data_IF_080503426740
#
_entry.id   IF_080503426740
#
_cell.length_a   1.000
_cell.length_b   1.000
_cell.length_c   1.000
_cell.angle_alpha   90.00
_cell.angle_beta   90.00
_cell.angle_gamma   90.00
#
_symmetry.space_group_name_H-M   'P 1'
#
loop_
_entity.id
_entity.type
_entity.pdbx_description
1 polymer ?
#
# COMPACT_ATOMS: atom_id res chain seq x y z
N UNK A 1 3.25 -1.92 -28.00
CA UNK A 1 2.23 -2.44 -27.02
C UNK A 1 3.02 -3.31 -26.18
N UNK A 2 3.66 -4.45 -26.67
CA UNK A 2 3.94 -5.50 -25.70
C UNK A 2 4.45 -5.42 -24.77
N UNK A 3 6.11 -4.99 -25.23
CA UNK A 3 7.14 -4.53 -23.98
C UNK A 3 6.15 -3.89 -22.61
N UNK A 4 5.57 -2.76 -22.94
CA UNK A 4 5.23 -1.80 -22.22
C UNK A 4 3.83 -2.72 -21.28
N UNK A 5 3.44 -3.55 -22.00
CA UNK A 5 2.16 -4.53 -20.42
C UNK A 5 3.21 -5.55 -20.24
N UNK A 6 4.01 -5.81 -20.63
CA UNK A 6 5.39 -6.95 -19.91
C UNK A 6 5.48 -6.42 -18.58
N UNK A 7 6.19 -5.04 -18.84
CA UNK A 7 7.12 -3.94 -17.49
C UNK A 7 5.79 -3.89 -16.57
N UNK A 8 4.80 -3.70 -17.46
CA UNK A 8 3.58 -3.25 -16.05
C UNK A 8 3.19 -4.67 -15.30
N UNK A 9 3.12 -6.04 -16.14
CA UNK A 9 2.65 -6.94 -15.37
C UNK A 9 3.46 -6.95 -13.90
N UNK A 10 5.04 -7.66 -14.76
CA UNK A 10 6.45 -7.36 -14.01
C UNK A 10 6.37 -6.26 -12.61
N UNK A 11 6.05 -5.25 -13.14
CA UNK A 11 6.05 -4.40 -11.96
C UNK A 11 5.13 -4.42 -10.75
N UNK A 12 3.87 -4.87 -11.40
CA UNK A 12 2.49 -5.19 -10.66
C UNK A 12 2.79 -6.83 -9.75
N UNK A 13 3.70 -7.47 -10.07
CA UNK A 13 3.84 -8.39 -9.45
C UNK A 13 4.63 -8.45 -8.31
N UNK A 14 5.93 -7.43 -9.06
CA UNK A 14 6.73 -7.22 -7.58
C UNK A 14 6.18 -6.11 -6.79
N UNK A 15 5.08 -5.08 -6.88
CA UNK A 15 4.65 -3.81 -5.62
C UNK A 15 3.93 -5.49 -4.83
N UNK A 16 2.94 -5.99 -5.50
CA UNK A 16 1.84 -7.28 -4.82
C UNK A 16 2.69 -8.47 -3.99
N UNK A 17 3.84 -8.69 -4.34
CA UNK A 17 4.92 -9.38 -3.76
C UNK A 17 5.23 -8.48 -2.19
N UNK A 18 5.51 -7.37 -2.88
CA UNK A 18 6.11 -6.16 -1.56
C UNK A 18 4.84 -6.30 -0.25
N UNK A 19 3.99 -6.38 -0.86
CA UNK A 19 2.79 -5.86 0.24
C UNK A 19 2.58 -7.15 0.76
N UNK A 20 2.47 -8.49 0.25
CA UNK A 20 2.03 -9.50 0.34
C UNK A 20 3.33 -9.97 1.71
N UNK A 21 4.83 -9.31 1.79
CA UNK A 21 5.46 -9.61 2.76
C UNK A 21 5.66 -8.47 4.01
N UNK A 22 4.66 -7.58 3.59
CA UNK A 22 4.69 -6.64 4.89
C UNK A 22 3.47 -6.87 5.31
N UNK A 23 2.27 -7.72 4.85
CA UNK A 23 1.20 -8.03 5.60
C UNK A 23 1.73 -8.96 6.58
N UNK A 24 3.10 -10.10 6.02
CA UNK A 24 3.43 -11.02 6.90
C UNK A 24 4.56 -10.69 7.85
N UNK A 25 5.20 -9.53 7.54
CA UNK A 25 5.74 -9.53 8.70
C UNK A 25 5.19 -8.00 9.82
N UNK A 26 3.81 -7.55 9.00
CA UNK A 26 2.98 -7.34 10.10
C UNK A 26 2.45 -8.24 11.14
N UNK A 27 2.11 -9.33 10.26
CA UNK A 27 1.18 -10.35 11.35
C UNK A 27 2.28 -11.04 12.37
N UNK A 28 3.72 -10.98 12.00
CA UNK A 28 5.13 -11.50 12.85
C UNK A 28 5.24 -10.38 14.03
N UNK A 29 4.50 -9.34 14.34
CA UNK A 29 4.65 -8.18 14.71
C UNK A 29 6.14 -7.75 14.40
N UNK A 30 6.72 -7.59 13.59
CA UNK A 30 7.94 -7.26 13.25
C UNK A 30 7.43 -5.94 12.41
N UNK A 31 7.30 -4.44 12.72
CA UNK A 31 6.96 -3.32 12.80
C UNK A 31 7.55 -2.50 11.93
N UNK A 32 9.22 -2.61 12.91
CA UNK A 32 10.14 -2.11 12.24
C UNK A 32 10.98 -2.79 11.37
N UNK A 33 10.40 -3.49 10.69
CA UNK A 33 10.79 -4.33 9.39
C UNK A 33 11.03 -3.23 8.34
N UNK A 34 11.84 -3.15 7.16
CA UNK A 34 12.02 -2.18 6.47
C UNK A 34 11.01 -2.37 5.10
N UNK A 35 10.16 -3.72 4.87
CA UNK A 35 8.72 -3.95 3.94
C UNK A 35 7.65 -3.40 4.62
N UNK A 36 7.87 -3.25 6.16
CA UNK A 36 6.54 -2.35 6.68
C UNK A 36 6.64 -1.22 6.45
N UNK A 37 7.62 -0.16 6.88
CA UNK A 37 8.15 0.94 6.71
C UNK A 37 9.07 1.44 5.30
N UNK A 38 9.13 0.61 4.33
CA UNK A 38 9.13 1.42 3.20
C UNK A 38 8.50 2.37 2.64
N UNK A 39 7.14 2.07 3.02
CA UNK A 39 5.61 2.58 2.46
C UNK A 39 5.24 3.35 3.32
N UNK A 40 5.69 3.71 4.72
CA UNK A 40 5.35 4.88 5.58
C UNK A 40 5.69 6.47 5.52
N UNK A 41 5.15 6.88 5.65
CA UNK A 41 6.16 8.42 6.14
C UNK A 41 7.32 7.93 7.17
N UNK A 42 8.10 8.76 6.96
CA UNK A 42 9.25 9.14 7.51
C UNK A 42 9.35 8.95 9.14
N UNK A 43 8.66 9.38 9.80
CA UNK A 43 7.86 10.09 11.24
C UNK A 43 7.41 8.64 11.63
N UNK A 44 6.76 8.36 10.54
CA UNK A 44 6.26 6.98 11.44
C UNK A 44 6.99 5.74 11.40
N UNK A 45 7.82 5.88 10.25
CA UNK A 45 8.72 4.99 10.10
C UNK A 45 9.97 4.83 11.14
N UNK A 46 10.35 6.02 11.52
CA UNK A 46 11.18 5.80 12.63
C UNK A 46 10.65 5.45 14.18
N UNK A 47 9.13 6.05 14.41
CA UNK A 47 9.11 5.49 15.63
C UNK A 47 8.60 4.32 15.78
N UNK A 48 8.55 3.69 14.61
CA UNK A 48 7.73 1.78 14.70
C UNK A 48 9.20 1.65 14.72
N UNK A 49 10.37 1.62 14.60
CA UNK A 49 11.96 1.35 14.91
C UNK A 49 12.68 1.59 16.29
N UNK A 50 12.35 2.82 16.63
CA UNK A 50 12.70 3.51 18.09
C UNK A 50 12.04 2.58 19.05
N UNK A 51 10.78 2.09 19.09
CA UNK A 51 9.67 2.11 20.03
C UNK A 51 9.42 0.68 20.36
N UNK A 52 9.81 0.09 19.67
CA UNK A 52 9.78 -1.93 19.26
C UNK A 52 8.59 -1.91 19.42
N UNK A 53 7.28 -1.16 18.87
CA UNK A 53 5.50 -1.45 19.23
C UNK A 53 5.44 -2.72 19.09
N UNK A 54 4.61 -3.51 19.30
CA UNK A 54 3.67 -4.84 19.31
C UNK A 54 2.21 -4.85 19.95
N UNK A 55 1.60 -3.96 19.54
CA UNK A 55 0.40 -3.46 19.66
C UNK A 55 -0.21 -3.92 18.97
N UNK A 56 -1.48 -5.05 18.83
CA UNK A 56 -2.30 -5.58 17.74
C UNK A 56 -3.31 -4.54 17.27
N UNK A 57 -3.65 -3.66 17.33
CA UNK A 57 -4.32 -2.36 17.04
C UNK A 57 -3.71 -1.98 15.37
N UNK A 58 -2.04 -1.54 15.62
CA UNK A 58 -0.87 -1.66 14.58
C UNK A 58 -0.97 -2.37 13.66
N UNK A 59 -0.95 -3.68 13.81
CA UNK A 59 -1.37 -4.88 13.19
C UNK A 59 -2.35 -5.20 12.40
N UNK A 60 -3.48 -4.56 13.12
CA UNK A 60 -4.63 -4.51 12.16
C UNK A 60 -4.78 -3.44 11.45
N UNK A 61 -4.23 -2.01 11.51
CA UNK A 61 -4.18 -0.99 10.66
C UNK A 61 -3.17 -1.23 9.29
N UNK A 62 -1.91 -2.15 9.55
CA UNK A 62 -0.78 -2.33 8.53
C UNK A 62 -1.73 -2.87 7.81
N UNK A 63 -2.17 -4.45 8.21
CA UNK A 63 -2.60 -4.87 7.04
C UNK A 63 -3.76 -4.25 6.39
N UNK A 64 -4.98 -3.68 6.79
CA UNK A 64 -5.78 -3.45 6.16
C UNK A 64 -5.13 -1.89 5.10
N UNK A 65 -4.16 -1.35 5.68
CA UNK A 65 -3.47 -0.65 4.47
C UNK A 65 -2.58 -1.47 3.43
N UNK A 66 -2.06 -2.56 3.77
CA UNK A 66 -1.86 -3.47 2.72
C UNK A 66 -2.41 -3.82 1.53
N UNK A 67 -3.67 -4.40 2.22
CA UNK A 67 -4.93 -5.13 1.53
C UNK A 67 -5.36 -3.79 0.70
N UNK A 68 -5.66 -2.72 1.46
CA UNK A 68 -6.72 -1.78 0.46
C UNK A 68 -5.37 -1.00 -0.91
N UNK A 69 -4.30 -1.23 -0.62
CA UNK A 69 -3.16 -0.94 -1.33
C UNK A 69 -3.20 -1.93 -2.77
N UNK A 70 -3.30 -3.68 -2.22
CA UNK A 70 -3.28 -4.55 -3.40
C UNK A 70 -4.72 -3.90 -3.97
N UNK A 71 -5.60 -3.68 -4.02
CA UNK A 71 -7.20 -3.88 -4.33
C UNK A 71 -7.28 -2.48 -5.37
N UNK A 72 -6.64 -1.49 -4.79
CA UNK A 72 -6.17 -0.07 -5.82
C UNK A 72 -5.42 -0.64 -6.71
N UNK A 73 -4.40 -1.55 -6.33
CA UNK A 73 -3.61 -1.65 -7.54
C UNK A 73 -4.11 -2.69 -8.98
N UNK A 74 -4.96 -3.70 -7.82
CA UNK A 74 -5.77 -4.41 -9.33
C UNK A 74 -6.74 -3.29 -10.06
N UNK A 75 -7.58 -2.33 -9.04
CA UNK A 75 -8.46 -1.70 -9.79
C UNK A 75 -7.49 -0.79 -11.29
N UNK A 76 -6.29 -0.18 -10.85
CA UNK A 76 -5.50 0.66 -11.97
C UNK A 76 -4.98 -0.54 -12.78
N UNK A 77 -4.68 -1.88 -12.39
CA UNK A 77 -4.42 -2.47 -13.90
C UNK A 77 -5.48 -3.14 -14.90
N UNK A 78 -6.91 -3.30 -14.07
CA UNK A 78 -8.01 -3.68 -14.35
C UNK A 78 -8.57 -2.57 -15.88
N UNK A 79 -8.02 -1.16 -15.16
CA UNK A 79 -8.32 0.01 -16.02
C UNK A 79 -7.04 0.25 -16.87
N UNK A 80 -6.45 0.32 -17.09
CA UNK A 80 -4.98 -0.29 -17.87
C UNK A 80 -5.41 -0.93 -18.97
N UNK A 81 -5.67 -2.34 -19.18
CA UNK A 81 -6.03 -3.15 -19.63
C UNK A 81 -7.55 -3.33 -20.38
N UNK A 82 -8.61 -2.33 -19.87
CA UNK A 82 -9.77 -1.90 -20.21
C UNK A 82 -9.80 -0.73 -20.68
N UNK A 83 -9.09 -0.33 -21.10
CA UNK A 83 -9.03 0.92 -21.64
C UNK A 83 -9.98 1.19 -22.82
N UNK A 84 -10.27 0.48 -23.35
CA UNK A 84 -11.25 0.39 -24.02
C UNK A 84 -12.66 0.42 -24.21
N UNK A 85 -13.28 -0.26 -22.31
CA UNK A 85 -14.50 0.67 -21.85
C UNK A 85 -14.45 1.40 -20.94
N UNK A 86 -13.35 2.09 -20.66
CA UNK A 86 -13.54 2.79 -20.07
C UNK A 86 -13.64 4.43 -20.13
N UNK A 87 -13.04 4.73 -21.73
CA UNK A 87 -13.31 5.99 -22.16
C UNK A 87 -12.65 7.45 -21.87
N UNK A 88 -13.32 8.28 -21.87
CA UNK A 88 -13.15 9.78 -20.84
C UNK A 88 -13.25 9.49 -19.50
N UNK A 89 -13.32 8.51 -18.63
CA UNK A 89 -13.21 8.17 -17.18
C UNK A 89 -11.89 7.86 -16.95
N UNK A 90 -10.98 7.64 -18.00
CA UNK A 90 -9.89 6.26 -17.24
C UNK A 90 -8.59 7.77 -16.35
N UNK A 91 -8.68 9.07 -17.02
CA UNK A 91 -8.28 9.83 -15.92
C UNK A 91 -8.30 10.18 -14.60
N UNK A 92 -9.98 10.05 -14.34
CA UNK A 92 -10.56 10.35 -13.33
C UNK A 92 -10.56 9.66 -12.60
N UNK A 93 -10.91 8.19 -12.95
CA UNK A 93 -9.98 7.08 -12.03
C UNK A 93 -9.21 6.65 -11.48
N UNK A 94 -8.44 7.29 -12.53
CA UNK A 94 -6.35 6.49 -12.09
C UNK A 94 -6.08 7.78 -10.95
N UNK A 95 -6.74 9.07 -11.41
CA UNK A 95 -6.16 9.93 -10.00
C UNK A 95 -7.28 9.83 -8.70
N UNK A 96 -8.89 9.05 -8.73
CA UNK A 96 -9.39 8.84 -7.86
C UNK A 96 -8.57 7.46 -7.26
N UNK A 97 -8.03 6.79 -7.70
CA UNK A 97 -7.18 5.66 -6.95
C UNK A 97 -5.80 5.93 -6.33
N UNK A 98 -5.58 7.00 -7.19
CA UNK A 98 -4.60 7.49 -6.53
C UNK A 98 -4.42 8.41 -5.51
N UNK A 99 -5.51 8.92 -5.53
CA UNK A 99 -6.03 9.80 -3.92
C UNK A 99 -6.63 9.22 -3.03
N UNK A 100 -6.88 7.87 -3.30
CA UNK A 100 -7.79 6.96 -2.54
C UNK A 100 -6.37 6.12 -1.87
N UNK A 101 -5.14 5.75 -2.15
CA UNK A 101 -4.62 5.39 -2.16
C UNK A 101 -2.92 6.26 -1.17
N UNK A 102 -2.61 7.51 -1.36
CA UNK A 102 -2.59 8.40 -0.32
C UNK A 102 -3.58 8.82 1.18
N UNK A 103 -4.45 8.78 0.74
CA UNK A 103 -5.31 8.88 1.72
C UNK A 103 -5.61 7.93 2.96
N UNK A 104 -5.70 6.70 2.44
CA UNK A 104 -5.13 5.13 3.36
C UNK A 104 -4.17 5.70 3.63
N UNK A 105 -2.78 5.76 3.38
CA UNK A 105 -2.11 5.82 3.42
C UNK A 105 -1.61 6.59 5.05
N UNK A 106 -2.11 7.99 4.58
CA UNK A 106 -2.42 9.15 5.63
C UNK A 106 -3.17 8.86 7.03
N UNK A 107 -4.14 8.11 6.75
CA UNK A 107 -5.21 7.78 7.81
C UNK A 107 -4.33 6.68 9.02
N UNK A 108 -3.73 5.66 7.96
CA UNK A 108 -3.30 4.84 8.83
C UNK A 108 -2.10 5.38 9.83
N UNK A 109 -1.07 6.06 8.90
CA UNK A 109 -0.14 6.72 9.67
C UNK A 109 -0.49 7.42 11.00
N UNK A 110 -1.60 8.54 10.65
CA UNK A 110 -2.00 9.33 11.54
C UNK A 110 -2.82 8.24 12.70
N UNK A 111 -3.57 7.17 12.81
CA UNK A 111 -3.83 5.83 13.86
C UNK A 111 -2.69 5.93 14.54
N UNK A 112 -1.35 5.56 13.84
CA UNK A 112 -0.12 4.89 14.41
C UNK A 112 0.17 6.12 15.29
N UNK A 113 0.73 6.82 14.97
CA UNK A 113 0.92 8.06 15.46
C UNK A 113 0.19 8.23 17.09
N UNK A 114 -0.97 7.80 16.56
CA UNK A 114 -1.67 8.12 17.59
C UNK A 114 -1.92 7.16 19.02
N UNK A 115 -1.54 5.68 18.71
CA UNK A 115 -1.42 4.85 19.51
C UNK A 115 0.21 4.64 20.00
N UNK A 116 1.05 5.36 19.36
CA UNK A 116 2.46 5.02 19.95
C UNK A 116 2.80 6.39 20.65
N UNK A 117 2.18 7.31 20.68
CA UNK A 117 2.48 8.27 21.55
C UNK A 117 2.05 8.13 22.65
#
# INVERSE_FOLDING_TARGET
>A
MGFLNIFIIILTLGIFSLEVVSIIKASQKAYASPYVTMFRGVKVATLLKEKEVKDERIKKFLIINSVVKIFLLLVLITLFFSRRFTGDYELVLSLTAIAMFFLSQWLVDWRIKKIVK
#
